data_IF_093911628694
#
_entry.id   IF_093911628694
#
_cell.length_a   1.000
_cell.length_b   1.000
_cell.length_c   1.000
_cell.angle_alpha   90.00
_cell.angle_beta   90.00
_cell.angle_gamma   90.00
#
_symmetry.space_group_name_H-M   'P 1'
#
loop_
_entity.id
_entity.type
_entity.pdbx_description
1 polymer ?
#
# COMPACT_ATOMS: atom_id res chain seq x y z
N UNK A 1 -13.58 40.11 -5.10
CA UNK A 1 -13.89 38.83 -5.39
C UNK A 1 -13.37 37.84 -6.38
N UNK A 2 -13.12 38.14 -7.46
CA UNK A 2 -11.93 37.21 -8.33
C UNK A 2 -10.59 37.48 -7.95
N UNK A 3 -10.19 38.03 -7.07
CA UNK A 3 -8.64 38.04 -6.42
C UNK A 3 -8.53 36.47 -5.46
N UNK A 4 -9.53 36.64 -4.41
CA UNK A 4 -9.76 35.93 -3.38
C UNK A 4 -10.12 34.34 -3.97
N UNK A 5 -11.11 34.41 -5.24
CA UNK A 5 -11.14 33.04 -5.74
C UNK A 5 -10.06 32.24 -6.18
N UNK A 6 -9.10 33.33 -6.57
CA UNK A 6 -8.17 32.87 -7.50
C UNK A 6 -7.28 32.09 -6.18
N UNK A 7 -6.59 32.88 -5.53
CA UNK A 7 -5.26 32.79 -4.58
C UNK A 7 -6.35 31.19 -3.27
N UNK A 8 -7.72 30.69 -3.17
CA UNK A 8 -8.37 29.64 -2.58
C UNK A 8 -8.34 28.82 -3.39
N UNK A 9 -8.24 28.57 -5.07
CA UNK A 9 -8.57 27.65 -5.71
C UNK A 9 -6.92 27.26 -5.77
N UNK A 10 -5.75 27.90 -5.90
CA UNK A 10 -4.52 27.77 -5.65
C UNK A 10 -4.35 26.89 -4.09
N UNK A 11 -4.38 27.57 -3.56
CA UNK A 11 -4.67 27.12 -1.86
C UNK A 11 -5.30 25.37 -1.97
N UNK A 12 -6.18 24.93 -2.22
CA UNK A 12 -7.01 24.21 -2.68
C UNK A 12 -6.27 23.31 -3.45
N UNK A 13 -6.11 24.05 -4.96
CA UNK A 13 -4.92 22.62 -5.11
C UNK A 13 -4.04 22.24 -4.91
N UNK A 14 -2.96 22.92 -4.06
CA UNK A 14 -1.55 22.30 -3.14
C UNK A 14 -1.66 21.48 -2.61
N UNK A 15 -3.24 21.58 -1.46
CA UNK A 15 -3.48 21.00 -0.83
C UNK A 15 -3.80 19.49 -1.12
N UNK A 16 -4.76 19.39 -2.46
CA UNK A 16 -5.27 18.00 -3.46
C UNK A 16 -4.15 17.44 -3.96
N UNK A 17 -2.47 18.22 -4.17
CA UNK A 17 -1.57 17.63 -4.88
C UNK A 17 -0.86 17.08 -3.60
N UNK A 18 -0.23 17.46 -2.25
CA UNK A 18 0.03 16.78 -0.99
C UNK A 18 -0.89 16.13 -0.51
N UNK A 19 -2.34 15.50 -0.99
CA UNK A 19 -2.89 14.29 -0.40
C UNK A 19 -2.59 13.14 -1.14
N UNK A 20 -2.57 13.82 -2.37
CA UNK A 20 -2.01 12.81 -3.63
C UNK A 20 -0.95 11.99 -3.59
N UNK A 21 0.20 12.84 -3.18
CA UNK A 21 1.34 12.28 -3.15
C UNK A 21 1.60 11.32 -1.70
N UNK A 22 0.65 11.96 -0.57
CA UNK A 22 0.66 11.08 0.47
C UNK A 22 0.10 9.74 0.33
N UNK A 23 -0.93 9.70 -0.15
CA UNK A 23 -1.74 8.60 -0.43
C UNK A 23 -0.37 7.91 -1.48
N UNK A 24 0.05 7.83 -2.25
CA UNK A 24 0.90 7.08 -3.31
C UNK A 24 1.66 6.58 -2.49
N UNK A 25 2.72 7.66 -1.57
CA UNK A 25 3.74 7.23 -0.48
C UNK A 25 3.65 6.21 0.18
N UNK A 26 1.82 6.03 0.62
CA UNK A 26 1.28 5.08 1.70
C UNK A 26 1.14 3.85 1.08
N UNK A 27 0.95 4.15 -0.30
CA UNK A 27 0.62 2.59 -1.28
C UNK A 27 1.86 2.27 -1.66
N UNK A 28 2.98 2.79 -1.94
CA UNK A 28 4.40 2.31 -2.43
C UNK A 28 4.92 1.37 -1.07
N UNK A 29 4.43 2.41 0.29
CA UNK A 29 5.09 1.23 1.44
C UNK A 29 4.27 -0.05 1.80
N UNK A 30 2.60 0.12 1.83
CA UNK A 30 2.05 -0.68 2.06
C UNK A 30 2.93 -1.80 0.74
N UNK A 31 3.03 -1.78 -0.54
CA UNK A 31 3.81 -2.33 -1.20
C UNK A 31 4.92 -3.57 -0.70
N UNK A 32 5.66 -2.94 -0.37
CA UNK A 32 6.95 -2.89 0.52
C UNK A 32 6.73 -3.64 1.82
N UNK A 33 5.73 -3.08 2.20
CA UNK A 33 5.48 -4.05 3.38
C UNK A 33 4.84 -5.69 2.99
N UNK A 34 4.61 -5.84 2.47
CA UNK A 34 3.67 -6.92 1.35
C UNK A 34 4.67 -8.01 1.48
N UNK A 35 5.86 -7.22 0.97
CA UNK A 35 7.15 -8.17 0.32
C UNK A 35 7.44 -9.95 0.82
N UNK A 36 7.62 -9.51 1.85
CA UNK A 36 8.09 -10.80 2.97
C UNK A 36 6.83 -12.01 2.63
N UNK A 37 5.36 -11.36 2.81
CA UNK A 37 4.36 -12.07 2.37
C UNK A 37 4.42 -12.46 0.99
N UNK A 38 4.96 -12.30 0.36
CA UNK A 38 4.86 -12.79 -1.45
C UNK A 38 5.89 -13.17 -1.83
N UNK A 39 7.24 -13.40 -1.05
CA UNK A 39 7.94 -14.35 -0.97
C UNK A 39 8.00 -15.29 -0.61
N UNK A 40 7.63 -15.83 0.99
CA UNK A 40 6.78 -16.68 1.05
C UNK A 40 5.54 -17.52 0.22
N UNK A 41 4.69 -17.36 0.14
CA UNK A 41 3.94 -16.98 -1.14
C UNK A 41 4.54 -18.04 -2.37
N UNK A 42 5.42 -17.15 -2.83
CA UNK A 42 5.96 -17.79 -3.93
C UNK A 42 6.62 -19.25 -3.66
N UNK A 43 7.21 -19.05 -2.52
CA UNK A 43 8.17 -20.62 -1.73
C UNK A 43 7.20 -21.69 -1.92
N UNK A 44 5.91 -21.24 -1.01
CA UNK A 44 5.07 -22.30 -0.70
C UNK A 44 4.86 -22.67 -1.95
N UNK A 45 3.96 -21.83 -3.30
CA UNK A 45 3.48 -22.49 -4.17
C UNK A 45 4.35 -23.20 -5.28
N UNK A 46 5.76 -23.26 -5.15
CA UNK A 46 6.69 -23.55 -5.80
C UNK A 46 6.88 -25.07 -5.45
N UNK A 47 7.07 -25.25 -4.12
CA UNK A 47 6.79 -26.77 -3.32
C UNK A 47 5.40 -27.48 -3.45
N UNK A 48 4.54 -26.40 -3.36
CA UNK A 48 2.90 -27.19 -3.06
C UNK A 48 2.52 -27.26 -4.08
N UNK A 49 2.71 -26.37 -5.13
CA UNK A 49 1.96 -26.59 -6.83
C UNK A 49 0.14 -26.20 -6.37
N UNK A 50 0.11 -25.60 -5.47
CA UNK A 50 -1.28 -25.93 -4.81
C UNK A 50 -1.72 -24.23 -4.89
N UNK A 51 -2.95 -23.66 -5.47
CA UNK A 51 -3.34 -22.23 -4.83
C UNK A 51 -3.84 -21.99 -3.56
N UNK A 52 -4.35 -22.72 -3.05
CA UNK A 52 -5.52 -22.64 -1.75
C UNK A 52 -4.30 -22.44 -0.25
N UNK A 53 -3.59 -23.12 -0.63
CA UNK A 53 -2.71 -23.06 0.55
C UNK A 53 -0.96 -22.00 0.33
N UNK A 54 -1.26 -21.67 -1.05
CA UNK A 54 -0.23 -20.69 -1.09
C UNK A 54 -0.95 -18.69 -0.55
N UNK A 55 -2.45 -18.89 -1.12
CA UNK A 55 -2.91 -18.19 -0.52
C UNK A 55 -2.82 -17.77 0.85
N UNK A 56 -3.28 -18.91 1.57
CA UNK A 56 -3.60 -18.60 3.05
C UNK A 56 -2.00 -18.63 3.65
N UNK A 57 -0.88 -19.06 2.79
CA UNK A 57 0.45 -18.76 3.13
C UNK A 57 1.18 -17.24 3.49
N UNK A 58 -0.04 -16.24 2.18
CA UNK A 58 0.10 -15.43 1.85
C UNK A 58 -0.57 -14.13 3.06
N UNK A 59 -1.42 -14.61 3.17
CA UNK A 59 -2.41 -14.25 4.26
C UNK A 59 -1.87 -14.17 5.61
N UNK A 60 -1.29 -14.92 5.89
CA UNK A 60 -0.87 -15.56 7.45
C UNK A 60 0.51 -15.01 7.36
N UNK A 61 1.23 -14.82 6.47
CA UNK A 61 2.51 -14.08 6.49
C UNK A 61 1.98 -12.32 6.04
N UNK A 62 1.26 -11.73 5.82
CA UNK A 62 0.91 -10.33 5.28
C UNK A 62 0.36 -10.10 6.66
N UNK A 63 -0.51 -10.39 7.71
CA UNK A 63 -1.66 -10.27 8.91
C UNK A 63 -0.19 -9.99 9.81
N UNK A 64 0.51 -11.06 10.04
CA UNK A 64 2.36 -11.14 10.88
C UNK A 64 2.99 -9.82 10.37
N UNK A 65 3.11 -9.65 8.73
CA UNK A 65 3.87 -8.62 8.71
C UNK A 65 3.12 -7.46 8.98
N UNK A 66 1.91 -7.14 9.26
CA UNK A 66 1.71 -6.00 9.63
C UNK A 66 1.42 -5.81 10.67
N UNK A 67 1.36 -6.83 11.39
CA UNK A 67 1.06 -6.79 13.38
C UNK A 67 2.50 -6.85 13.69
N UNK A 68 3.88 -6.78 12.82
CA UNK A 68 4.88 -6.69 13.87
C UNK A 68 5.64 -5.29 13.65
N UNK A 69 5.19 -4.87 12.46
CA UNK A 69 5.17 -3.08 11.91
C UNK A 69 4.50 -1.99 12.69
N UNK A 70 3.19 -2.40 13.15
CA UNK A 70 2.80 -1.88 13.95
C UNK A 70 3.01 -1.73 15.28
#
# INVERSE_FOLDING_TARGET
MFILSGILGLIIGIILVIIGILILIFLVKMFLLLLPAIIIAVIVYFITKDFFLTGVAFLVIAAISLLKKL
#
